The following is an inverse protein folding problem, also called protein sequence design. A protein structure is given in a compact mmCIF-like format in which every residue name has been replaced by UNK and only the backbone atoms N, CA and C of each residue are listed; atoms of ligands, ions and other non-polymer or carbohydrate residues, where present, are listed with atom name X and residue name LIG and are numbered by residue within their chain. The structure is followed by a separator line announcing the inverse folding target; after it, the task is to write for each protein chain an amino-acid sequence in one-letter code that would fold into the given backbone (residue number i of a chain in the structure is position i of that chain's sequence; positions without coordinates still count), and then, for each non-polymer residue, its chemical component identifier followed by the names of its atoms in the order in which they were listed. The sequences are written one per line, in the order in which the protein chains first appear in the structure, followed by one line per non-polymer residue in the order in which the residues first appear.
data_IF_689537366991
#
_entry.id   IF_689537366991
#
_cell.length_a   1.000
_cell.length_b   1.000
_cell.length_c   1.000
_cell.angle_alpha   90.00
_cell.angle_beta   90.00
_cell.angle_gamma   90.00
#
_symmetry.space_group_name_H-M   'P 1'
#
loop_
_entity.id
_entity.type
_entity.pdbx_description
1 polymer ?
#
# COMPACT_ATOMS: atom_id res chain seq x y z
N UNK A 1 28.33 8.90 -9.84
CA UNK A 1 28.14 8.33 -10.83
C UNK A 1 27.13 7.55 -10.90
N UNK A 2 26.03 7.20 -11.99
CA UNK A 2 24.95 6.63 -12.04
C UNK A 2 24.92 5.41 -11.64
N UNK A 3 24.35 4.77 -11.03
CA UNK A 3 25.02 2.58 -10.65
C UNK A 3 23.52 2.39 -11.45
N UNK A 4 24.18 1.32 -12.65
CA UNK A 4 23.40 0.92 -13.63
C UNK A 4 22.63 -0.23 -12.65
N UNK A 5 23.13 -0.96 -11.72
CA UNK A 5 22.71 -1.77 -10.86
C UNK A 5 21.99 -1.34 -9.80
N UNK A 6 21.71 -0.15 -9.72
CA UNK A 6 20.17 0.18 -8.93
C UNK A 6 19.40 0.08 -8.93
N UNK A 7 18.03 -0.21 -8.61
CA UNK A 7 16.64 -0.58 -8.61
C UNK A 7 16.16 0.55 -8.15
N UNK A 8 14.85 0.74 -9.24
CA UNK A 8 13.87 1.47 -8.59
C UNK A 8 13.78 1.88 -7.11
N UNK A 9 13.41 0.62 -5.99
CA UNK A 9 13.61 0.80 -4.70
C UNK A 9 14.36 1.87 -4.50
N UNK A 10 16.31 1.62 -4.56
CA UNK A 10 17.28 2.02 -4.30
C UNK A 10 17.12 3.92 -4.49
N UNK A 11 16.63 4.14 -5.78
CA UNK A 11 16.54 5.23 -6.38
C UNK A 11 15.46 6.68 -5.77
N UNK A 12 14.35 5.37 -5.70
CA UNK A 12 13.23 6.20 -4.84
C UNK A 12 13.31 6.56 -3.10
N UNK A 13 14.67 5.74 -2.39
CA UNK A 13 15.17 6.33 -1.10
C UNK A 13 15.32 5.01 -0.28
N UNK A 14 15.34 3.74 -0.76
CA UNK A 14 15.14 2.42 0.20
C UNK A 14 14.46 1.96 1.20
N UNK A 15 14.67 1.66 2.05
CA UNK A 15 13.70 1.31 3.38
C UNK A 15 13.18 2.40 4.20
N UNK A 16 14.23 3.33 4.10
CA UNK A 16 13.89 4.41 5.25
C UNK A 16 12.89 5.57 4.65
N UNK A 17 12.60 5.53 2.97
CA UNK A 17 11.93 6.31 2.36
C UNK A 17 10.80 5.76 2.39
N UNK A 18 10.41 4.40 2.29
CA UNK A 18 9.51 3.81 2.43
C UNK A 18 8.83 3.34 3.44
N UNK A 19 9.09 3.61 4.72
CA UNK A 19 9.10 3.62 6.18
C UNK A 19 8.31 4.73 6.30
N UNK A 20 8.56 5.79 5.97
CA UNK A 20 8.73 7.27 6.31
C UNK A 20 7.06 7.58 5.09
N UNK A 21 6.90 6.77 4.38
CA UNK A 21 5.73 7.13 3.48
C UNK A 21 4.73 6.35 4.00
N UNK A 22 4.95 5.39 4.17
CA UNK A 22 3.80 4.29 5.17
C UNK A 22 3.23 4.83 6.26
N UNK A 23 4.47 5.51 7.03
CA UNK A 23 3.95 5.63 8.36
C UNK A 23 2.84 7.26 8.32
N UNK A 24 3.51 8.18 7.32
CA UNK A 24 2.64 9.28 6.72
C UNK A 24 1.04 8.93 6.08
N UNK A 25 1.43 8.24 5.54
CA UNK A 25 -0.08 7.53 5.24
C UNK A 25 -0.82 7.07 5.96
N UNK A 26 -0.22 6.24 7.05
CA UNK A 26 -1.44 6.22 7.72
C UNK A 26 -1.66 6.76 9.16
N UNK A 27 -1.50 7.82 9.02
CA UNK A 27 -1.22 8.72 10.19
C UNK A 27 -2.69 9.44 9.61
N UNK A 28 -2.39 9.24 7.90
CA UNK A 28 -3.46 10.81 7.18
C UNK A 28 -4.88 9.69 7.40
N UNK A 29 -4.50 8.59 7.23
CA UNK A 29 -6.03 7.05 7.24
C UNK A 29 -6.46 7.41 8.30
N UNK A 30 -5.73 7.11 9.66
CA UNK A 30 -6.42 7.51 11.21
C UNK A 30 -7.03 8.73 11.40
N UNK A 31 -6.75 10.19 10.65
CA UNK A 31 -7.42 11.09 10.82
C UNK A 31 -8.52 11.34 10.10
N UNK A 32 -8.93 10.54 9.03
CA UNK A 32 -10.26 10.23 8.38
C UNK A 32 -10.82 9.19 9.05
N UNK A 33 -12.29 9.70 9.48
CA UNK A 33 -13.06 8.88 10.40
C UNK A 33 -13.73 7.40 9.13
N UNK A 34 -13.87 7.78 8.07
CA UNK A 34 -14.51 6.84 6.84
C UNK A 34 -13.74 6.23 6.73
N UNK A 35 -12.42 6.76 6.05
CA UNK A 35 -11.56 5.65 5.84
C UNK A 35 -10.98 4.86 6.87
N UNK A 36 -10.76 5.12 7.82
CA UNK A 36 -10.15 4.37 9.21
C UNK A 36 -10.73 3.65 9.79
N UNK A 37 -12.31 3.50 9.55
CA UNK A 37 -13.16 2.40 9.59
C UNK A 37 -12.76 1.38 9.00
N UNK A 38 -12.54 1.30 7.88
CA UNK A 38 -12.54 0.18 6.52
C UNK A 38 -11.26 -0.90 7.26
N UNK A 39 -10.34 -0.27 8.12
CA UNK A 39 -9.19 -0.84 8.65
C UNK A 39 -9.63 -1.19 10.26
N UNK A 40 -8.88 -2.69 10.49
CA UNK A 40 -9.03 -3.50 11.59
C UNK A 40 -8.41 -2.13 12.93
N UNK A 41 -8.74 -2.75 13.97
CA UNK A 41 -8.27 -1.28 15.08
C UNK A 41 -6.74 -1.57 15.64
N UNK A 42 -6.16 -2.63 15.18
CA UNK A 42 -4.66 -2.54 15.39
C UNK A 42 -4.15 -2.29 13.97
N UNK A 43 -3.81 -1.37 14.12
CA UNK A 43 -2.71 -0.82 12.24
C UNK A 43 -1.44 -1.47 12.39
N UNK A 44 -0.96 -1.96 13.28
CA UNK A 44 0.73 -2.31 13.13
C UNK A 44 0.63 -3.74 12.03
N UNK A 45 -0.06 -4.59 12.60
CA UNK A 45 0.49 -5.22 11.29
C UNK A 45 0.07 -4.99 10.09
N UNK A 46 -0.76 -3.97 9.61
CA UNK A 46 -1.03 -3.38 8.25
C UNK A 46 -0.16 -2.46 7.96
N UNK A 47 0.51 -1.86 8.42
CA UNK A 47 1.77 -1.03 8.87
C UNK A 47 3.07 -1.42 7.92
N UNK A 48 3.35 -2.59 8.79
CA UNK A 48 4.29 -3.53 8.48
C UNK A 48 4.39 -4.39 7.05
N UNK A 49 3.47 -4.44 7.40
CA UNK A 49 2.94 -5.80 5.51
C UNK A 49 3.06 -4.89 4.64
N UNK A 50 2.40 -3.29 4.19
CA UNK A 50 2.51 -2.58 3.69
C UNK A 50 3.80 -1.96 3.44
N UNK A 51 4.93 -1.82 4.00
CA UNK A 51 6.20 -1.53 4.14
C UNK A 51 7.08 -2.48 3.50
N UNK A 52 6.86 -3.66 3.69
CA UNK A 52 7.55 -4.79 3.05
C UNK A 52 6.81 -4.75 1.28
N UNK A 53 5.73 -4.92 1.40
CA UNK A 53 5.30 -5.15 0.27
C UNK A 53 5.49 -3.85 -0.66
N UNK A 54 5.57 -2.57 0.19
CA UNK A 54 5.96 -1.13 -0.89
C UNK A 54 7.45 -1.46 -1.44
N UNK A 55 8.55 -2.23 -0.59
CA UNK A 55 9.69 -2.31 -0.91
C UNK A 55 9.82 -3.42 -1.59
N UNK A 56 9.20 -4.55 -1.73
CA UNK A 56 9.22 -5.75 -2.84
C UNK A 56 9.03 -4.82 -4.12
N UNK A 57 7.54 -4.58 -4.12
CA UNK A 57 7.16 -3.97 -5.39
C UNK A 57 7.87 -2.73 -5.99
N UNK A 58 8.88 -1.92 -5.12
CA UNK A 58 9.20 -1.01 -5.94
C UNK A 58 11.00 -1.55 -6.69
N UNK A 59 10.82 -3.16 -6.07
CA UNK A 59 12.43 -3.63 -6.66
C UNK A 59 13.13 -3.93 -5.53
N UNK A 60 13.02 -3.66 -4.48
CA UNK A 60 14.26 -4.31 -3.45
C UNK A 60 13.65 -5.36 -2.90
N UNK A 61 13.97 -5.98 -1.83
CA UNK A 61 14.05 -7.53 -1.38
C UNK A 61 12.94 -7.49 -1.35
N UNK A 62 12.53 -9.17 -1.34
CA UNK A 62 11.37 -9.93 -1.86
C UNK A 62 10.75 -10.48 -0.38
N UNK A 63 11.13 -9.69 0.97
CA UNK A 63 10.64 -9.88 1.78
C UNK A 63 9.34 -10.60 2.28
N UNK A 64 8.72 -9.59 1.40
CA UNK A 64 7.30 -9.76 1.77
C UNK A 64 6.82 -11.49 1.65
N UNK A 65 6.91 -11.66 0.20
CA UNK A 65 6.68 -12.97 -0.36
C UNK A 65 7.08 -14.03 0.03
N UNK A 66 8.41 -13.67 0.71
CA UNK A 66 9.39 -14.54 1.74
C UNK A 66 8.55 -15.17 3.23
N UNK A 67 7.70 -14.41 3.31
CA UNK A 67 7.45 -14.28 4.76
C UNK A 67 5.77 -14.96 4.44
N UNK A 68 4.93 -14.22 3.37
CA UNK A 68 3.47 -14.16 3.22
C UNK A 68 3.32 -14.50 2.26
N UNK A 69 3.81 -15.16 0.87
CA UNK A 69 3.50 -16.04 -0.44
C UNK A 69 3.52 -15.05 -0.99
N UNK A 70 2.78 -15.52 -2.21
CA UNK A 70 2.34 -14.45 -3.22
C UNK A 70 1.77 -13.33 -2.78
N UNK A 71 0.82 -12.10 -3.01
CA UNK A 71 0.21 -11.09 -2.67
C UNK A 71 -1.14 -11.63 -2.08
N UNK A 72 -1.58 -11.55 -3.33
CA UNK A 72 -3.23 -12.16 -3.39
C UNK A 72 -3.83 -11.12 -2.78
N UNK A 73 -3.34 -9.44 -3.15
CA UNK A 73 -4.29 -8.58 -2.78
C UNK A 73 -5.71 -8.39 -2.26
N UNK A 74 -6.08 -8.49 -3.60
CA UNK A 74 -7.93 -8.28 -3.71
C UNK A 74 -8.22 -9.23 -2.58
N UNK A 75 -7.97 -10.36 -2.44
CA UNK A 75 -8.35 -11.49 -1.44
C UNK A 75 -7.89 -11.14 -0.24
N UNK A 76 -6.86 -10.45 0.44
CA UNK A 76 -6.57 -10.10 1.65
C UNK A 76 -7.48 -9.18 1.85
N UNK A 77 -8.07 -8.02 0.89
CA UNK A 77 -8.98 -7.21 1.42
C UNK A 77 -10.47 -7.81 1.40
N UNK A 78 -10.86 -9.16 1.59
CA UNK A 78 -12.25 -9.42 1.57
C UNK A 78 -13.11 -9.05 2.34
N UNK A 79 -12.10 -9.42 4.00
CA UNK A 79 -12.91 -8.72 5.17
C UNK A 79 -13.74 -7.93 4.96
N UNK A 80 -12.89 -6.57 4.33
CA UNK A 80 -13.33 -5.23 4.70
C UNK A 80 -13.83 -4.73 3.32
N UNK A 81 -15.21 -4.13 3.27
CA UNK A 81 -15.67 -3.68 1.87
C UNK A 81 -15.32 -2.10 1.89
N UNK A 82 -14.71 -2.45 0.33
CA UNK A 82 -14.23 -1.12 -0.65
C UNK A 82 -14.65 -1.09 -1.92
N UNK A 83 -15.11 0.35 -1.29
CA UNK A 83 -15.96 0.91 -2.96
C UNK A 83 -15.10 1.91 -3.49
N UNK A 84 -15.15 2.41 -4.56
CA UNK A 84 -14.57 3.36 -5.63
C UNK A 84 -14.06 4.28 -4.58
N UNK A 85 -14.82 5.27 -4.00
CA UNK A 85 -14.65 6.16 -3.03
C UNK A 85 -12.87 5.88 -2.39
N UNK A 86 -13.63 4.18 -1.18
CA UNK A 86 -12.56 4.20 -0.76
C UNK A 86 -11.04 4.14 -1.54
N UNK A 87 -11.00 3.36 -2.47
CA UNK A 87 -9.98 3.54 -3.17
C UNK A 87 -8.95 4.59 -3.52
N UNK A 88 -9.87 5.65 -3.93
CA UNK A 88 -9.67 7.03 -4.66
C UNK A 88 -9.53 8.20 -3.06
N UNK A 89 -9.70 7.55 -2.31
CA UNK A 89 -9.10 8.09 -1.20
C UNK A 89 -7.61 7.32 -0.45
N UNK A 90 -7.57 6.23 -0.88
CA UNK A 90 -6.21 5.53 -0.63
C UNK A 90 -5.40 5.95 -1.06
N UNK A 91 -5.63 5.90 -2.45
CA UNK A 91 -4.65 6.62 -3.65
C UNK A 91 -4.14 8.50 -3.31
N UNK A 92 -4.91 9.03 -2.83
CA UNK A 92 -5.45 10.59 -2.13
C UNK A 92 -3.98 10.56 -1.32
N UNK A 93 -4.14 9.94 -0.11
CA UNK A 93 -3.53 9.65 1.22
C UNK A 93 -2.08 9.17 0.77
N UNK A 94 -1.67 8.26 -0.31
CA UNK A 94 -0.61 7.43 -0.46
C UNK A 94 0.11 8.83 -0.97
N UNK A 95 -0.78 9.42 -2.44
CA UNK A 95 0.37 10.59 -2.47
C UNK A 95 0.10 12.04 -2.32
N UNK A 96 -0.33 11.71 -0.89
CA UNK A 96 0.25 13.19 -0.17
C UNK A 96 1.13 12.93 0.95
N UNK A 97 1.51 11.46 1.53
CA UNK A 97 2.11 10.62 2.14
C UNK A 97 3.66 11.32 0.90
N UNK A 98 3.58 10.73 -0.46
CA UNK A 98 4.42 10.68 -1.02
C UNK A 98 5.44 12.35 -1.33
N UNK A 99 4.53 13.14 -1.22
CA UNK A 99 4.80 14.74 -1.84
C UNK A 99 5.43 14.89 -0.41
N UNK A 100 4.46 14.61 0.56
CA UNK A 100 4.98 15.32 2.05
C UNK A 100 6.92 14.58 2.34
N UNK A 101 7.12 13.71 1.94
CA UNK A 101 8.35 12.48 2.14
C UNK A 101 9.34 13.07 1.00
N UNK A 102 9.40 13.76 -0.17
CA UNK A 102 9.91 14.64 -1.15
C UNK A 102 10.18 13.93 -2.47
N UNK A 103 8.87 12.55 -2.37
CA UNK A 103 8.95 12.18 -3.87
C UNK A 103 8.81 13.20 -5.18
N UNK A 104 9.44 12.98 -5.49
CA UNK A 104 9.38 13.93 -7.32
C UNK A 104 7.70 13.76 -7.98
N UNK A 105 7.44 14.52 -8.57
CA UNK A 105 6.16 14.49 -9.47
C UNK A 105 6.35 13.34 -10.24
N UNK A 106 7.45 13.36 -11.07
CA UNK A 106 7.91 12.83 -12.13
C UNK A 106 7.87 11.11 -11.87
N UNK A 107 8.69 10.41 -10.54
CA UNK A 107 8.55 9.39 -9.84
C UNK A 107 7.17 9.25 -9.45
N UNK A 108 6.79 9.81 -9.13
CA UNK A 108 4.71 9.74 -8.36
C UNK A 108 4.16 9.24 -9.71
N UNK A 109 4.43 10.30 -10.94
CA UNK A 109 3.43 9.77 -12.07
C UNK A 109 3.80 8.12 -12.82
N UNK A 110 5.30 7.99 -12.32
CA UNK A 110 5.82 6.42 -12.79
C UNK A 110 5.12 5.41 -11.75
N UNK A 111 4.61 5.56 -10.24
CA UNK A 111 4.81 4.89 -9.46
C UNK A 111 2.81 4.66 -9.71
N UNK A 112 2.35 5.64 -9.48
CA UNK A 112 0.75 5.76 -9.79
C UNK A 112 0.17 5.02 -11.08
N UNK A 113 0.93 4.51 -12.28
CA UNK A 113 0.45 4.54 -13.12
C UNK A 113 0.53 2.67 -12.38
N UNK A 114 1.13 2.30 -11.75
CA UNK A 114 0.93 0.61 -11.15
C UNK A 114 -0.27 0.71 -10.18
N UNK A 115 0.08 1.64 -9.44
CA UNK A 115 -0.74 2.01 -7.92
C UNK A 115 -1.61 1.88 -8.25
N UNK A 116 -2.60 2.99 -9.22
CA UNK A 116 -3.91 3.53 -9.55
C UNK A 116 -4.82 2.12 -10.09
N UNK A 117 -4.08 1.32 -11.04
CA UNK A 117 -4.88 0.16 -11.34
C UNK A 117 -5.27 -0.81 -10.15
N UNK A 118 -4.07 -0.77 -9.43
CA UNK A 118 -3.86 -1.82 -8.27
C UNK A 118 -5.10 -1.94 -7.59
N UNK A 119 -5.00 -0.33 -6.78
CA UNK A 119 -6.41 0.29 -5.78
C UNK A 119 -7.58 -0.20 -6.08
N UNK A 120 -7.72 0.43 -7.98
CA UNK A 120 -9.01 -0.18 -8.15
C UNK A 120 -9.22 -1.36 -8.29
N UNK A 121 -8.22 -2.41 -8.35
CA UNK A 121 -8.74 -3.63 -8.37
C UNK A 121 -9.36 -4.26 -7.11
N UNK A 122 -8.94 -3.46 -6.07
CA UNK A 122 -9.42 -3.76 -4.66
C UNK A 122 -10.74 -3.97 -4.88
N UNK A 123 -11.36 -2.90 -5.25
CA UNK A 123 -12.82 -2.41 -5.08
C UNK A 123 -13.66 -3.67 -5.14
N UNK A 124 -14.38 -4.18 -4.19
CA UNK A 124 -15.45 -5.30 -3.97
C UNK A 124 -16.47 -5.01 -3.51
N UNK A 125 -17.16 -4.01 -3.42
CA UNK A 125 -18.63 -3.47 -2.65
C UNK A 125 -19.64 -3.98 -3.52
N UNK A 126 -19.58 -4.68 -4.55
CA UNK A 126 -20.65 -5.38 -5.11
C UNK A 126 -19.94 -6.26 -5.63
N UNK A 127 -19.81 -7.05 -4.84
CA UNK A 127 -19.16 -8.70 -5.21
C UNK A 127 -19.80 -9.38 -4.13
N UNK A 128 -20.34 -11.02 -4.31
CA UNK A 128 -19.98 -11.76 -3.45
C UNK A 128 -19.58 -12.59 -2.89
N UNK A 129 -18.48 -12.44 -1.97
CA UNK A 129 -17.56 -12.93 -1.60
C UNK A 129 -17.36 -13.04 0.23
N UNK A 130 -16.90 -13.88 0.39
CA UNK A 130 -16.69 -14.08 1.74
C UNK A 130 -16.24 -13.36 1.99
N UNK A 131 -16.57 -12.41 3.78
CA UNK A 131 -16.05 -11.33 4.32
C UNK A 131 -15.78 -11.53 5.90
N UNK A 132 -15.12 -13.19 5.74
CA UNK A 132 -13.89 -13.56 6.93
C UNK A 132 -12.96 -13.95 6.61
N UNK A 133 -12.04 -13.25 7.88
CA UNK A 133 -10.86 -13.47 7.65
C UNK A 133 -10.23 -14.68 6.98
N UNK A 134 -8.99 -14.18 6.40
CA UNK A 134 -7.94 -15.82 5.54
C UNK A 134 -7.19 -15.88 6.72
N UNK A 135 -6.99 -16.29 8.31
CA UNK A 135 -5.80 -16.25 9.10
C UNK A 135 -5.19 -14.84 9.10
N UNK A 136 -3.69 -15.51 8.47
CA UNK A 136 -2.61 -14.71 8.41
C UNK A 136 -2.96 -13.06 7.28
N UNK A 137 -3.67 -13.65 6.54
CA UNK A 137 -4.46 -13.16 5.19
C UNK A 137 -5.28 -11.65 5.39
N UNK A 138 -4.17 -10.94 6.20
CA UNK A 138 -4.79 -9.94 6.93
C UNK A 138 -4.37 -8.40 5.92
N UNK A 139 -5.28 -7.44 6.27
CA UNK A 139 -5.45 -5.89 4.95
C UNK A 139 -4.02 -5.63 5.18
N UNK A 140 -3.03 -5.19 4.51
CA UNK A 140 -1.87 -4.67 3.95
C UNK A 140 -2.08 -3.14 3.68
#
# INVERSE_FOLDING_TARGET
MDDLTSSPFDRFGGRTRVAAIVDDFYARVAADPVQRAIYPEDLEPGIRKLKLFLEQWLGGPSVYSDLYGHPRLKRRHFPFVIDELAAGRWLRYMREAMTAQGVGVDEQAAIFKGLGPLAHHMVNVDEDIPREPLGDLRMT
#
